data_IF_290700977529
#
_entry.id   IF_290700977529
#
_cell.length_a   1.000
_cell.length_b   1.000
_cell.length_c   1.000
_cell.angle_alpha   90.00
_cell.angle_beta   90.00
_cell.angle_gamma   90.00
#
_symmetry.space_group_name_H-M   'P 1'
#
loop_
_entity.id
_entity.type
_entity.pdbx_description
1 polymer ?
#
# COMPACT_ATOMS: atom_id res chain seq x y z
N UNK A 1 25.41 12.39 -5.42
CA UNK A 1 24.19 11.98 -4.97
C UNK A 1 23.77 10.82 -4.09
N UNK A 2 23.43 10.82 -2.61
CA UNK A 2 22.62 9.79 -1.85
C UNK A 2 21.65 8.78 -2.44
N UNK A 3 21.73 7.74 -2.53
CA UNK A 3 20.93 6.53 -2.86
C UNK A 3 19.71 6.93 -1.84
N UNK A 4 18.60 8.13 -2.46
CA UNK A 4 17.37 8.00 -1.87
C UNK A 4 16.52 6.60 -2.16
N UNK A 5 16.44 5.91 -1.57
CA UNK A 5 15.67 4.53 -0.58
C UNK A 5 14.19 4.54 -0.30
N UNK A 6 13.01 5.25 -1.16
CA UNK A 6 11.69 4.95 -0.86
C UNK A 6 11.16 4.08 -1.14
N UNK A 7 10.08 3.67 -0.74
CA UNK A 7 9.15 2.51 -1.07
C UNK A 7 7.47 2.80 -0.82
N UNK A 8 6.91 3.28 -1.31
CA UNK A 8 5.18 3.85 -1.36
C UNK A 8 4.85 2.15 -1.53
N UNK A 9 3.81 2.61 -0.44
CA UNK A 9 2.95 0.93 0.28
C UNK A 9 1.46 1.01 -0.65
N UNK A 10 1.36 0.49 -1.95
CA UNK A 10 -0.20 0.32 -2.53
C UNK A 10 -1.40 -0.20 -0.80
N UNK A 11 -1.72 0.71 -0.79
CA UNK A 11 -2.88 0.89 0.58
C UNK A 11 -4.20 1.73 0.01
N UNK A 12 -5.41 1.03 -0.57
CA UNK A 12 -6.13 1.74 -0.75
C UNK A 12 -7.04 2.60 -0.06
N UNK A 13 -7.37 3.54 -0.02
CA UNK A 13 -7.55 5.02 0.72
C UNK A 13 -6.65 5.57 1.63
N UNK A 14 -5.13 5.33 0.74
CA UNK A 14 -4.36 6.19 1.71
C UNK A 14 -3.91 7.62 1.14
N UNK A 15 -4.62 7.96 -0.11
CA UNK A 15 -4.70 9.09 -0.90
C UNK A 15 -4.06 8.63 -2.31
N UNK A 16 -5.07 9.68 -3.31
CA UNK A 16 -4.57 9.11 -4.49
C UNK A 16 -3.25 10.01 -5.61
N UNK A 17 -2.67 10.85 -4.08
CA UNK A 17 -1.86 12.06 -4.72
C UNK A 17 -2.18 12.39 -5.60
N UNK A 18 -0.75 12.53 -7.01
CA UNK A 18 -1.05 13.82 -7.63
C UNK A 18 -1.53 13.08 -8.78
N UNK A 19 -1.31 11.95 -9.43
CA UNK A 19 -2.51 11.10 -10.15
C UNK A 19 -3.63 10.91 -10.02
N UNK A 20 -4.54 10.99 -10.06
CA UNK A 20 -6.15 10.17 -9.75
C UNK A 20 -6.83 9.79 -11.03
N UNK A 21 -7.17 8.51 -10.83
CA UNK A 21 -7.92 7.72 -11.55
C UNK A 21 -9.15 7.14 -11.37
N UNK A 22 -9.00 7.61 -9.65
CA UNK A 22 -10.38 6.36 -8.98
C UNK A 22 -11.67 6.96 -9.32
N UNK A 23 -11.84 8.12 -9.78
CA UNK A 23 -13.03 9.14 -10.28
C UNK A 23 -13.52 8.06 -11.71
N UNK A 24 -12.41 8.01 -12.25
CA UNK A 24 -13.17 7.25 -13.70
C UNK A 24 -13.42 5.36 -13.34
N UNK A 25 -12.73 5.01 -12.86
CA UNK A 25 -12.90 3.70 -12.37
C UNK A 25 -13.70 3.62 -11.33
N UNK A 26 -14.04 3.95 -10.14
CA UNK A 26 -14.99 3.81 -9.49
C UNK A 26 -15.90 4.94 -8.75
N UNK A 27 -16.00 5.98 -9.83
CA UNK A 27 -16.80 7.32 -9.03
C UNK A 27 -16.40 7.47 -7.76
N UNK A 28 -14.88 7.86 -7.52
CA UNK A 28 -14.54 8.45 -6.13
C UNK A 28 -14.76 9.89 -6.56
N UNK A 29 -14.65 10.55 -5.19
CA UNK A 29 -14.37 12.28 -5.47
C UNK A 29 -13.45 12.60 -5.77
N UNK A 30 -12.89 14.06 -6.33
CA UNK A 30 -12.18 14.19 -7.13
C UNK A 30 -10.51 14.57 -6.54
N UNK A 31 -10.24 14.18 -5.09
CA UNK A 31 -9.05 13.88 -4.23
C UNK A 31 -9.12 12.67 -3.88
N UNK A 32 -9.73 11.66 -4.34
CA UNK A 32 -10.00 10.42 -3.73
C UNK A 32 -11.01 10.28 -2.45
N UNK A 33 -10.86 9.23 -1.72
CA UNK A 33 -11.29 8.61 -0.70
C UNK A 33 -10.56 9.77 0.73
N UNK A 34 -11.00 10.39 1.46
CA UNK A 34 -10.20 11.47 1.81
C UNK A 34 -9.53 12.50 1.65
N UNK A 35 -8.47 12.78 2.24
CA UNK A 35 -7.36 13.76 1.75
C UNK A 35 -6.36 13.35 0.75
N UNK A 36 -6.07 14.00 -0.50
CA UNK A 36 -5.60 13.85 -1.82
C UNK A 36 -4.24 12.80 -1.62
N UNK A 37 -3.44 13.65 -0.54
CA UNK A 37 -2.36 13.14 0.44
C UNK A 37 -2.58 12.60 1.38
N UNK A 38 -2.39 10.85 2.03
CA UNK A 38 -2.77 10.59 2.81
C UNK A 38 -3.70 9.75 3.53
N UNK A 39 -4.99 10.24 2.52
CA UNK A 39 -6.17 9.80 1.98
C UNK A 39 -7.28 9.75 3.60
N UNK A 40 -8.16 8.39 3.56
CA UNK A 40 -8.72 8.03 5.01
C UNK A 40 -7.71 8.08 6.33
N UNK A 41 -8.90 8.85 7.29
CA UNK A 41 -8.31 8.80 8.63
C UNK A 41 -8.70 8.05 9.55
N UNK A 42 -9.54 6.78 8.95
CA UNK A 42 -9.88 6.27 10.39
C UNK A 42 -10.67 5.02 9.45
N UNK A 43 -10.39 3.83 10.29
CA UNK A 43 -10.96 2.44 9.51
C UNK A 43 -12.53 2.63 9.31
N UNK A 44 -13.17 3.15 9.74
CA UNK A 44 -14.90 2.66 9.51
C UNK A 44 -15.12 3.29 7.93
N UNK A 45 -14.04 4.65 7.47
CA UNK A 45 -14.12 5.24 6.37
C UNK A 45 -13.53 4.18 5.42
N UNK A 46 -12.95 3.13 5.57
CA UNK A 46 -13.25 2.43 4.34
C UNK A 46 -14.38 1.48 4.15
N UNK A 47 -15.65 1.67 4.51
CA UNK A 47 -17.22 1.08 4.18
C UNK A 47 -17.60 2.11 3.05
N UNK A 48 -16.51 3.34 2.57
CA UNK A 48 -16.92 4.32 1.29
C UNK A 48 -16.03 3.83 0.25
N UNK A 49 -15.08 2.76 -0.14
CA UNK A 49 -14.74 1.94 -0.68
C UNK A 49 -15.03 1.51 -1.24
N UNK A 50 -15.30 0.83 -2.45
CA UNK A 50 -15.61 -0.19 -3.86
C UNK A 50 -15.09 -1.76 -2.26
N UNK A 51 -16.20 -2.62 -2.45
CA UNK A 51 -16.45 -3.75 -1.49
C UNK A 51 -15.05 -4.47 -2.10
N UNK A 52 -14.35 -4.59 -3.14
CA UNK A 52 -13.07 -5.30 -3.34
C UNK A 52 -11.77 -4.77 -2.84
N UNK A 53 -11.78 -3.26 -2.23
CA UNK A 53 -10.71 -2.81 -2.35
C UNK A 53 -10.52 -2.66 -0.33
N UNK A 54 -11.82 -2.45 0.42
CA UNK A 54 -12.47 -2.64 1.88
C UNK A 54 -10.89 -3.50 2.51
N UNK A 55 -10.59 -5.01 2.39
CA UNK A 55 -10.10 -5.45 2.64
C UNK A 55 -7.98 -5.26 2.68
N UNK A 56 -7.98 -4.19 1.56
CA UNK A 56 -6.57 -3.31 1.56
C UNK A 56 -6.81 -2.00 2.47
N UNK A 57 -7.73 -1.48 2.22
CA UNK A 57 -7.74 -0.28 3.32
C UNK A 57 -7.89 -1.12 5.02
N UNK A 58 -8.70 -2.31 5.06
CA UNK A 58 -8.92 -2.22 6.82
C UNK A 58 -7.29 -2.79 7.14
N UNK A 59 -6.72 -3.75 6.41
CA UNK A 59 -5.38 -3.79 6.17
C UNK A 59 -4.44 -2.99 7.25
N UNK A 60 -4.62 -1.54 6.28
CA UNK A 60 -3.75 -0.81 6.82
C UNK A 60 -3.57 0.02 8.36
N UNK A 61 -5.31 0.20 9.03
CA UNK A 61 -5.23 0.37 9.99
C UNK A 61 -4.83 -1.32 11.16
N UNK A 62 -5.80 -2.28 10.46
CA UNK A 62 -4.86 -3.49 11.64
C UNK A 62 -3.98 -4.04 12.00
N UNK A 63 -3.11 -3.57 10.98
CA UNK A 63 -1.87 -4.37 10.94
C UNK A 63 -0.52 -3.23 10.66
N UNK A 64 -0.43 -1.72 9.53
CA UNK A 64 0.31 -1.85 9.49
C UNK A 64 0.44 -0.56 10.30
N UNK A 65 -0.49 0.32 10.50
CA UNK A 65 -0.66 1.68 11.58
C UNK A 65 -0.63 1.41 12.57
N UNK A 66 0.46 1.23 13.88
CA UNK A 66 0.19 1.32 15.30
C UNK A 66 -0.81 2.47 15.58
N UNK A 67 -1.16 1.68 17.42
CA UNK A 67 -2.65 2.33 17.55
C UNK A 67 -2.35 3.96 18.05
N UNK A 68 -1.20 4.27 18.41
CA UNK A 68 -0.97 5.84 18.48
C UNK A 68 -0.64 6.18 17.34
N UNK A 69 -0.72 6.11 16.38
CA UNK A 69 -0.54 6.99 15.15
C UNK A 69 -1.44 6.80 14.65
N UNK A 70 -3.05 7.30 14.61
CA UNK A 70 -4.30 6.69 13.74
C UNK A 70 -4.70 7.64 12.61
N UNK A 71 -3.70 8.60 12.51
CA UNK A 71 -3.61 9.47 11.81
C UNK A 71 -2.97 8.96 9.72
N UNK A 72 -2.15 7.75 10.25
CA UNK A 72 -0.95 7.40 9.13
C UNK A 72 0.11 7.60 9.52
N UNK A 73 0.99 6.82 9.00
CA UNK A 73 2.36 6.27 9.34
C UNK A 73 3.43 6.86 7.75
N UNK A 74 4.15 6.99 8.33
CA UNK A 74 5.19 7.86 7.12
C UNK A 74 6.70 7.28 7.65
N UNK A 75 7.31 5.41 7.74
CA UNK A 75 8.24 5.14 8.60
C UNK A 75 9.55 4.99 8.03
N UNK A 76 10.56 5.40 8.94
CA UNK A 76 12.23 5.20 8.13
C UNK A 76 11.99 3.57 7.91
N UNK A 77 12.66 3.23 7.19
CA UNK A 77 12.61 1.99 7.36
C UNK A 77 14.08 1.42 7.23
N UNK A 78 14.34 0.70 8.29
CA UNK A 78 16.08 0.87 9.50
C UNK A 78 17.03 -0.21 8.28
N UNK A 79 16.27 -0.81 7.48
CA UNK A 79 16.82 -1.71 6.33
C UNK A 79 16.24 -2.74 5.56
N UNK A 80 16.82 -2.36 4.32
CA UNK A 80 15.70 -3.44 2.98
C UNK A 80 16.97 -3.89 2.29
N UNK A 81 16.31 -5.56 2.13
CA UNK A 81 17.39 -6.28 1.43
C UNK A 81 16.13 -7.26 -0.21
N UNK A 82 16.70 -7.16 -0.90
CA UNK A 82 16.10 -8.01 -1.71
C UNK A 82 15.89 -9.53 -1.46
N UNK A 83 15.09 -10.31 -1.76
CA UNK A 83 14.52 -11.72 -1.35
C UNK A 83 13.87 -11.92 -2.44
N UNK A 84 13.80 -13.45 -2.49
CA UNK A 84 13.32 -13.85 -4.01
C UNK A 84 11.39 -13.86 -3.54
N UNK A 85 10.65 -13.80 -4.68
CA UNK A 85 9.56 -13.23 -4.11
C UNK A 85 8.78 -14.45 -3.29
N UNK A 86 7.92 -14.48 -2.27
CA UNK A 86 6.89 -15.05 -1.98
C UNK A 86 5.68 -15.60 -3.00
N UNK A 87 5.50 -16.72 -3.12
CA UNK A 87 4.44 -17.44 -3.66
C UNK A 87 3.48 -16.43 -3.99
N UNK A 88 2.75 -16.12 -2.91
CA UNK A 88 1.50 -15.76 -2.38
C UNK A 88 1.68 -13.87 -3.45
N UNK A 89 2.79 -13.70 -3.72
CA UNK A 89 2.85 -12.18 -4.07
C UNK A 89 2.85 -12.56 -5.71
N UNK A 90 3.51 -13.59 -6.59
CA UNK A 90 3.83 -14.54 -7.66
C UNK A 90 2.53 -14.34 -8.14
N UNK A 91 1.75 -15.33 -7.32
CA UNK A 91 0.16 -15.82 -8.06
C UNK A 91 -0.60 -14.89 -7.70
N UNK A 92 -0.40 -13.99 -7.21
CA UNK A 92 -1.41 -12.49 -7.29
C UNK A 92 -1.11 -11.14 -8.38
N UNK A 93 0.00 -11.50 -8.81
CA UNK A 93 0.78 -10.42 -10.05
C UNK A 93 1.07 -11.28 -11.35
N UNK A 94 0.79 -12.52 -10.84
CA UNK A 94 1.49 -13.22 -12.30
C UNK A 94 2.86 -12.87 -13.07
N UNK A 95 3.62 -12.44 -12.08
CA UNK A 95 4.95 -11.51 -12.56
C UNK A 95 6.15 -12.69 -11.39
N UNK A 96 7.22 -13.04 -12.07
CA UNK A 96 8.35 -13.74 -11.82
C UNK A 96 9.53 -13.01 -12.66
N UNK A 97 10.95 -12.38 -11.50
CA UNK A 97 11.79 -12.39 -12.32
C UNK A 97 12.97 -13.33 -12.79
N UNK A 98 13.50 -13.50 -13.70
CA UNK A 98 13.88 -14.15 -14.13
C UNK A 98 15.70 -14.57 -13.47
N UNK A 99 15.97 -13.34 -12.50
CA UNK A 99 16.85 -13.38 -12.20
C UNK A 99 16.29 -13.79 -10.78
N UNK A 100 15.03 -14.14 -10.12
CA UNK A 100 14.54 -14.15 -8.87
C UNK A 100 15.31 -15.47 -7.99
N UNK A 101 15.35 -16.59 -8.34
CA UNK A 101 15.92 -17.77 -8.11
C UNK A 101 17.45 -17.58 -7.72
N UNK A 102 18.20 -15.79 -7.60
CA UNK A 102 19.18 -15.98 -7.62
C UNK A 102 19.40 -15.24 -5.83
N UNK A 103 18.46 -15.39 -5.27
CA UNK A 103 18.11 -14.28 -4.08
C UNK A 103 17.43 -15.71 -2.58
N UNK A 104 18.17 -15.26 -2.00
CA UNK A 104 17.57 -15.92 -0.61
C UNK A 104 15.61 -16.01 -0.98
N UNK A 105 15.23 -16.81 0.60
CA UNK A 105 13.97 -16.62 0.67
C UNK A 105 13.94 -15.80 1.32
N UNK A 106 12.11 -15.04 2.14
CA UNK A 106 12.13 -13.73 3.14
C UNK A 106 12.35 -14.12 4.05
N UNK A 107 13.06 -13.72 5.09
CA UNK A 107 12.63 -14.01 6.67
C UNK A 107 11.63 -14.68 7.23
N UNK A 108 10.64 -15.75 7.37
CA UNK A 108 9.56 -16.18 8.09
C UNK A 108 9.71 -15.15 9.19
#
# INVERSE_FOLDING_TARGET
MGDHRQIDIQTPGAGVGELNTCPSQWGSPADGWGRRFGGIMNRDSCGQLPAELQPGCQWRFDWLIPPDHPYGLNPTISSMCRVKCPKILTDNTGTIRYDDGNYSEAPQ
#
